data_IF_558104398461
#
_entry.id   IF_558104398461
#
_cell.length_a   1.000
_cell.length_b   1.000
_cell.length_c   1.000
_cell.angle_alpha   90.00
_cell.angle_beta   90.00
_cell.angle_gamma   90.00
#
_symmetry.space_group_name_H-M   'P 1'
#
loop_
_entity.id
_entity.type
_entity.pdbx_description
1 polymer ?
#
# COMPACT_ATOMS: atom_id res chain seq x y z
N UNK A 1 -5.06 -40.27 61.49
CA UNK A 1 -6.35 -39.27 60.93
C UNK A 1 -4.92 -38.52 59.68
N UNK A 2 -5.42 -38.98 58.19
CA UNK A 2 -4.44 -38.94 57.20
C UNK A 2 -5.38 -37.80 56.45
N UNK A 3 -4.84 -36.81 56.35
CA UNK A 3 -4.98 -35.72 55.35
C UNK A 3 -4.58 -36.28 53.62
N UNK A 4 -5.25 -36.43 52.81
CA UNK A 4 -5.06 -36.57 51.27
C UNK A 4 -5.61 -35.09 51.06
N UNK A 5 -4.07 -34.70 50.25
CA UNK A 5 -4.41 -33.01 49.69
C UNK A 5 -4.51 -33.50 48.31
N UNK A 6 -5.82 -32.69 48.14
CA UNK A 6 -6.01 -32.63 46.36
C UNK A 6 -5.29 -31.53 45.73
N UNK A 7 -4.19 -32.13 44.50
CA UNK A 7 -3.45 -31.32 43.94
C UNK A 7 -4.64 -31.14 42.31
N UNK A 8 -4.90 -29.81 42.85
CA UNK A 8 -5.97 -29.37 41.45
C UNK A 8 -4.69 -29.13 40.34
N UNK A 9 -5.27 -29.71 39.22
CA UNK A 9 -4.55 -29.78 37.61
C UNK A 9 -5.49 -28.31 37.23
N UNK A 10 -4.55 -27.07 37.22
CA UNK A 10 -4.93 -26.48 36.05
C UNK A 10 -4.71 -26.29 34.77
N UNK A 11 -5.99 -26.77 34.16
CA UNK A 11 -5.49 -26.96 32.40
C UNK A 11 -5.94 -25.97 31.84
N UNK A 12 -4.52 -25.15 31.59
CA UNK A 12 -4.23 -23.91 30.59
C UNK A 12 -5.01 -24.37 29.50
N UNK A 13 -6.21 -24.04 28.43
CA UNK A 13 -6.74 -23.64 27.32
C UNK A 13 -6.25 -22.75 26.89
N UNK A 14 -4.84 -23.36 25.89
CA UNK A 14 -4.56 -22.23 24.78
C UNK A 14 -5.79 -21.90 23.98
N UNK A 15 -6.30 -21.27 23.93
CA UNK A 15 -7.12 -20.68 23.00
C UNK A 15 -6.54 -20.02 21.98
N UNK A 16 -6.10 -20.98 20.87
CA UNK A 16 -5.52 -20.39 19.28
C UNK A 16 -6.56 -19.57 19.14
N UNK A 17 -6.36 -18.67 18.76
CA UNK A 17 -7.10 -17.60 18.30
C UNK A 17 -6.65 -18.08 16.67
N UNK A 18 -7.11 -18.63 15.64
CA UNK A 18 -6.96 -18.96 14.20
C UNK A 18 -6.93 -17.04 14.04
N UNK A 19 -5.75 -16.54 13.58
CA UNK A 19 -5.36 -15.36 13.05
C UNK A 19 -5.58 -15.82 11.52
N UNK A 20 -6.98 -16.42 10.70
CA UNK A 20 -6.77 -16.52 9.60
C UNK A 20 -6.29 -15.38 8.70
N UNK A 21 -4.86 -15.82 8.44
CA UNK A 21 -4.23 -14.55 7.83
C UNK A 21 -4.79 -15.01 5.75
N UNK A 22 -4.91 -14.22 5.27
CA UNK A 22 -4.99 -14.10 3.69
C UNK A 22 -3.75 -14.53 3.10
N UNK A 23 -4.08 -14.66 1.63
CA UNK A 23 -2.97 -14.98 0.79
C UNK A 23 -2.24 -13.71 0.22
N UNK A 24 -3.32 -12.77 0.93
CA UNK A 24 -3.08 -11.05 0.60
C UNK A 24 -2.40 -10.45 2.01
N UNK A 25 -2.81 -10.87 2.88
CA UNK A 25 -2.05 -10.73 4.35
C UNK A 25 -0.73 -11.14 4.29
N UNK A 26 -0.51 -12.62 3.80
CA UNK A 26 1.01 -13.21 4.08
C UNK A 26 1.93 -12.13 2.68
N UNK A 27 1.01 -12.13 1.70
CA UNK A 27 2.25 -11.33 0.90
C UNK A 27 2.61 -10.06 1.04
N UNK A 28 1.32 -9.21 1.47
CA UNK A 28 2.15 -7.42 2.12
C UNK A 28 3.19 -7.83 3.25
N UNK A 29 2.45 -9.02 4.21
CA UNK A 29 3.86 -8.68 5.35
C UNK A 29 4.89 -9.45 5.63
N UNK A 30 5.29 -10.53 4.05
CA UNK A 30 6.46 -10.82 3.93
C UNK A 30 7.27 -9.62 3.75
N UNK A 31 8.47 -9.35 4.42
CA UNK A 31 9.54 -8.51 4.45
C UNK A 31 10.20 -8.66 2.68
N UNK A 32 10.89 -7.77 2.33
CA UNK A 32 11.17 -7.43 1.08
C UNK A 32 12.28 -6.48 1.25
N UNK A 33 13.68 -7.30 0.95
CA UNK A 33 14.97 -6.30 0.80
C UNK A 33 14.95 -5.33 -0.23
N UNK A 34 14.23 -5.10 -1.22
CA UNK A 34 14.10 -4.03 -2.48
C UNK A 34 13.40 -3.09 -1.61
N UNK A 35 12.97 -2.25 -0.20
CA UNK A 35 12.11 -1.95 0.06
C UNK A 35 12.77 -0.83 0.75
N UNK A 36 12.98 0.21 0.33
CA UNK A 36 13.44 1.66 0.23
C UNK A 36 13.13 2.92 0.15
N UNK A 37 13.73 3.96 0.17
CA UNK A 37 13.16 5.06 -0.01
C UNK A 37 14.27 6.16 0.42
N UNK A 38 14.08 7.52 -0.53
CA UNK A 38 14.74 8.32 -0.35
C UNK A 38 14.48 9.65 -1.07
N UNK A 39 14.42 10.88 -0.12
CA UNK A 39 14.01 12.56 -0.69
C UNK A 39 14.59 12.75 -1.81
N UNK A 40 13.91 12.87 -2.73
CA UNK A 40 14.44 13.46 -4.38
C UNK A 40 14.44 15.10 -3.96
N UNK A 41 13.40 16.02 -3.59
CA UNK A 41 13.22 17.35 -3.13
C UNK A 41 12.54 17.68 -1.90
N UNK A 42 12.63 19.13 -1.68
CA UNK A 42 11.83 19.82 -0.54
C UNK A 42 11.04 21.19 -1.25
N UNK A 43 10.51 21.20 -0.96
CA UNK A 43 10.20 22.65 -1.19
C UNK A 43 9.18 23.50 -0.31
N UNK A 44 9.82 24.14 1.17
CA UNK A 44 9.57 25.22 1.50
C UNK A 44 8.61 26.24 1.31
N UNK A 45 7.12 26.32 1.73
CA UNK A 45 5.93 27.20 1.41
C UNK A 45 5.89 28.21 3.00
N UNK A 46 5.63 29.11 2.68
CA UNK A 46 4.83 29.78 3.83
C UNK A 46 4.11 29.49 5.31
N UNK A 47 2.94 27.96 4.34
CA UNK A 47 1.81 27.58 5.15
C UNK A 47 2.52 25.83 5.69
N UNK A 48 3.43 25.18 4.77
CA UNK A 48 3.44 23.83 4.28
C UNK A 48 4.78 23.98 4.24
N UNK A 49 5.84 22.08 4.29
CA UNK A 49 6.74 21.70 3.59
C UNK A 49 6.44 20.96 2.98
N UNK A 50 6.71 20.65 1.49
CA UNK A 50 6.05 19.96 0.59
C UNK A 50 7.73 18.93 0.35
N UNK A 51 7.33 17.49 0.64
CA UNK A 51 8.90 16.43 0.08
C UNK A 51 8.53 15.65 -1.10
N UNK A 52 9.59 15.53 -1.91
CA UNK A 52 8.80 14.58 -3.38
C UNK A 52 10.09 13.32 -3.05
N UNK A 53 9.46 12.00 -3.06
CA UNK A 53 10.11 11.06 -2.56
C UNK A 53 9.81 9.85 -3.88
N UNK A 54 11.33 9.42 -3.79
CA UNK A 54 10.86 7.77 -4.49
C UNK A 54 11.21 6.87 -3.68
N UNK A 55 9.82 5.84 -3.64
CA UNK A 55 9.76 4.37 -3.08
C UNK A 55 9.73 3.16 -3.70
N UNK A 56 11.23 2.69 -3.23
CA UNK A 56 11.05 1.30 -3.70
C UNK A 56 10.34 0.28 -3.47
N UNK A 57 9.07 -0.24 -3.29
CA UNK A 57 7.90 -0.85 -2.53
C UNK A 57 8.62 -2.73 -2.34
N UNK A 58 8.56 -3.03 -3.16
CA UNK A 58 9.04 -4.70 -3.46
C UNK A 58 10.18 -4.75 -5.04
N UNK A 59 10.16 -6.31 -4.98
CA UNK A 59 10.48 -7.00 -6.21
C UNK A 59 9.28 -8.08 -6.30
N UNK A 60 8.42 -7.77 -7.41
CA UNK A 60 7.19 -8.73 -7.84
C UNK A 60 7.50 -9.60 -8.85
N UNK A 61 7.48 -10.77 -8.25
CA UNK A 61 8.50 -12.22 -8.94
C UNK A 61 9.78 -11.82 -9.57
N UNK A 62 10.26 -12.57 -9.56
CA UNK A 62 12.13 -12.98 -10.67
C UNK A 62 11.64 -12.44 -11.87
N UNK A 63 13.22 -11.81 -12.84
CA UNK A 63 13.26 -11.02 -14.24
C UNK A 63 12.62 -12.05 -14.95
N UNK A 64 12.06 -13.53 -15.00
CA UNK A 64 11.34 -14.51 -15.50
C UNK A 64 10.05 -14.09 -15.81
N UNK A 65 8.84 -13.34 -15.16
CA UNK A 65 7.49 -13.10 -15.29
C UNK A 65 7.78 -11.64 -16.04
N UNK A 66 8.52 -11.24 -15.59
CA UNK A 66 7.76 -9.65 -16.73
C UNK A 66 9.54 -8.21 -16.68
N UNK A 67 9.37 -7.17 -17.71
CA UNK A 67 10.65 -6.41 -18.30
C UNK A 67 10.56 -5.12 -16.95
N UNK A 68 9.54 -5.54 -15.86
CA UNK A 68 9.74 -4.89 -14.25
C UNK A 68 9.04 -5.70 -13.18
N UNK A 69 10.35 -6.00 -12.84
CA UNK A 69 10.50 -6.97 -11.43
C UNK A 69 10.32 -6.36 -10.41
N UNK A 70 10.98 -5.00 -10.54
CA UNK A 70 11.38 -4.35 -9.30
C UNK A 70 10.24 -3.33 -9.26
N UNK A 71 9.64 -2.69 -8.14
CA UNK A 71 8.60 -1.77 -8.29
C UNK A 71 8.84 -0.35 -7.48
N UNK A 72 8.98 0.37 -8.38
CA UNK A 72 9.21 1.86 -7.75
C UNK A 72 7.98 3.25 -7.84
N UNK A 73 7.74 3.38 -7.39
CA UNK A 73 7.07 5.10 -6.70
C UNK A 73 7.46 6.27 -6.66
N UNK A 74 6.94 7.44 -7.29
CA UNK A 74 6.99 8.82 -6.84
C UNK A 74 6.14 9.08 -5.82
N UNK A 75 6.48 9.61 -4.52
CA UNK A 75 5.17 10.34 -3.66
C UNK A 75 5.69 11.68 -3.33
N UNK A 76 4.46 12.54 -2.85
CA UNK A 76 4.61 13.50 -1.89
C UNK A 76 3.69 13.92 -1.07
N UNK A 77 4.63 14.28 -0.20
CA UNK A 77 4.14 14.23 1.31
C UNK A 77 4.20 15.87 1.48
N UNK A 78 2.49 16.32 1.97
CA UNK A 78 2.92 17.65 2.08
C UNK A 78 2.57 17.38 3.78
N UNK A 79 3.14 18.61 4.33
CA UNK A 79 3.21 18.67 6.30
C UNK A 79 3.03 20.42 6.42
N UNK A 80 1.80 20.34 6.67
CA UNK A 80 1.43 21.60 7.42
C UNK A 80 2.44 22.34 8.37
N UNK A 81 2.81 23.77 8.22
CA UNK A 81 3.72 24.37 9.10
C UNK A 81 2.84 24.17 10.82
N UNK A 82 1.94 24.02 11.38
CA UNK A 82 1.19 24.07 11.98
C UNK A 82 -0.01 22.11 12.12
N UNK A 83 0.60 21.71 12.53
CA UNK A 83 -0.01 20.49 12.74
C UNK A 83 -1.36 20.59 14.02
N UNK A 84 -2.65 20.65 13.73
CA UNK A 84 -3.65 20.49 14.80
C UNK A 84 -4.37 18.98 14.77
N UNK A 85 -4.09 17.79 13.98
CA UNK A 85 -4.40 16.73 13.75
C UNK A 85 -3.47 15.84 13.35
N UNK A 86 -3.13 15.75 14.07
CA UNK A 86 -1.41 14.81 14.61
C UNK A 86 -1.48 13.48 14.05
N UNK A 87 -3.02 12.77 14.67
CA UNK A 87 -2.68 11.14 14.54
C UNK A 87 -3.05 10.88 13.20
N UNK A 88 -4.12 11.45 12.52
CA UNK A 88 -4.23 10.90 10.81
C UNK A 88 -3.79 11.68 10.13
N UNK A 89 -3.23 10.89 8.40
CA UNK A 89 -2.72 11.47 7.36
C UNK A 89 -3.69 11.03 6.50
N UNK A 90 -4.08 11.56 5.56
CA UNK A 90 -4.51 10.95 4.73
C UNK A 90 -3.76 10.49 2.84
N UNK A 91 -3.56 9.63 2.66
CA UNK A 91 -2.96 9.29 1.92
C UNK A 91 -3.63 8.69 0.52
N UNK A 92 -3.61 9.65 -0.87
CA UNK A 92 -3.98 9.26 -2.33
C UNK A 92 -3.22 8.13 -3.06
N UNK A 93 -4.17 7.40 -3.47
CA UNK A 93 -3.33 6.36 -4.11
C UNK A 93 -3.59 6.88 -5.52
N UNK A 94 -2.53 6.88 -6.32
CA UNK A 94 -2.90 8.00 -7.37
C UNK A 94 -2.25 6.97 -9.06
N UNK A 95 -2.63 7.64 -10.10
CA UNK A 95 -2.70 7.13 -11.73
C UNK A 95 -1.25 7.34 -11.66
N UNK A 96 -1.06 7.31 -13.23
CA UNK A 96 0.34 7.25 -13.63
C UNK A 96 1.38 6.05 -13.81
N UNK A 97 2.43 6.30 -14.13
CA UNK A 97 3.25 5.47 -14.86
C UNK A 97 4.98 5.91 -14.64
N UNK A 98 5.59 4.87 -15.00
CA UNK A 98 6.64 4.73 -14.75
C UNK A 98 7.87 5.75 -15.72
N UNK A 99 7.00 6.15 -16.54
CA UNK A 99 7.73 7.22 -17.91
C UNK A 99 6.93 8.61 -17.35
N UNK A 100 6.04 8.91 -16.42
CA UNK A 100 5.96 10.56 -15.87
C UNK A 100 7.18 10.55 -15.50
N UNK A 101 7.13 12.13 -15.43
CA UNK A 101 8.22 12.90 -14.90
C UNK A 101 7.99 13.21 -13.17
N UNK A 102 9.04 13.16 -12.39
CA UNK A 102 9.58 13.56 -10.95
C UNK A 102 8.00 14.56 -10.48
N UNK A 103 7.22 14.52 -9.46
CA UNK A 103 5.57 15.06 -9.46
C UNK A 103 6.34 16.54 -8.85
N UNK A 104 6.00 17.55 -8.88
CA UNK A 104 6.46 19.33 -8.34
C UNK A 104 5.50 19.54 -7.40
N UNK A 105 4.10 18.94 -7.46
CA UNK A 105 3.09 18.93 -6.50
C UNK A 105 2.61 17.63 -5.86
N UNK A 106 1.81 17.98 -4.73
CA UNK A 106 0.58 17.26 -4.11
C UNK A 106 -0.67 17.51 -4.43
N UNK A 107 -1.79 17.08 -5.09
CA UNK A 107 -2.85 17.17 -5.20
C UNK A 107 -4.06 17.41 -4.03
N UNK A 108 -3.22 16.38 -2.85
CA UNK A 108 -3.60 17.03 -1.39
C UNK A 108 -3.52 17.81 -0.59
N UNK A 109 -2.66 18.93 -1.47
CA UNK A 109 -2.39 20.08 -0.52
C UNK A 109 -3.21 20.92 0.00
N UNK A 110 -3.99 21.43 -0.30
CA UNK A 110 -5.46 22.39 0.31
C UNK A 110 -5.80 21.34 1.13
N UNK A 111 -6.11 20.16 0.78
CA UNK A 111 -6.88 19.32 2.34
C UNK A 111 -5.66 18.91 3.24
N UNK A 112 -4.65 19.22 3.31
CA UNK A 112 -3.42 19.33 4.16
C UNK A 112 -3.37 20.38 4.73
N UNK A 113 -3.58 21.51 3.90
CA UNK A 113 -3.94 22.97 4.77
C UNK A 113 -4.86 22.78 6.00
N UNK A 114 -6.38 22.92 5.29
CA UNK A 114 -7.67 22.78 5.29
C UNK A 114 -7.84 22.04 6.59
N UNK A 115 -7.65 20.79 6.73
CA UNK A 115 -7.67 19.53 8.05
C UNK A 115 -6.18 19.94 9.23
N UNK A 116 -5.11 20.88 8.81
CA UNK A 116 -4.20 20.69 9.72
C UNK A 116 -3.60 19.65 9.98
N UNK A 117 -3.65 18.70 9.09
CA UNK A 117 -3.24 17.13 8.64
C UNK A 117 -2.18 17.21 7.66
N UNK A 118 -1.13 15.78 7.84
CA UNK A 118 -0.06 15.42 7.07
C UNK A 118 -1.39 14.72 6.29
N UNK A 119 -0.78 15.00 4.49
CA UNK A 119 -1.08 14.47 3.35
C UNK A 119 0.05 14.10 2.56
N UNK A 120 -0.04 12.46 1.71
CA UNK A 120 0.18 12.28 0.99
C UNK A 120 -0.47 11.52 -0.38
N UNK A 121 0.54 11.91 -1.67
CA UNK A 121 0.06 10.96 -2.70
C UNK A 121 1.41 10.05 -2.77
N UNK A 122 1.02 8.65 -3.69
CA UNK A 122 1.83 8.40 -4.39
C UNK A 122 0.99 7.90 -5.65
N UNK A 123 1.97 7.78 -6.42
CA UNK A 123 1.54 7.70 -7.92
C UNK A 123 2.03 5.74 -8.08
N UNK A 124 2.07 5.70 -9.84
CA UNK A 124 2.55 4.45 -10.55
C UNK A 124 1.84 3.29 -9.48
N UNK A 125 0.44 3.83 -9.37
CA UNK A 125 -0.21 2.76 -8.80
C UNK A 125 -1.33 1.83 -10.21
N UNK A 126 -0.98 1.36 -10.79
CA UNK A 126 0.05 -0.12 -10.74
C UNK A 126 1.06 0.50 -11.32
N UNK A 127 2.30 0.48 -10.98
CA UNK A 127 3.75 0.27 -11.54
C UNK A 127 3.69 -0.14 -13.17
N UNK A 128 4.28 0.48 -14.21
CA UNK A 128 3.79 0.61 -15.36
C UNK A 128 4.08 1.89 -16.13
N UNK A 129 4.50 1.02 -17.65
CA UNK A 129 4.03 0.05 -18.57
C UNK A 129 5.01 -0.97 -18.36
N UNK A 130 4.69 -2.14 -18.24
CA UNK A 130 5.75 -3.32 -18.27
C UNK A 130 5.15 -4.41 -19.52
N UNK A 131 5.95 -5.24 -19.68
CA UNK A 131 5.27 -6.26 -20.80
C UNK A 131 6.25 -7.69 -19.72
N UNK A 132 4.91 -9.19 -19.98
CA UNK A 132 5.22 -9.81 -19.48
C UNK A 132 5.81 -11.03 -20.28
N UNK A 133 6.61 -11.75 -20.23
CA UNK A 133 7.58 -12.79 -21.33
C UNK A 133 6.52 -13.61 -21.42
N UNK A 134 5.40 -14.24 -21.34
CA UNK A 134 4.65 -15.23 -21.54
C UNK A 134 3.70 -14.40 -22.62
N UNK A 135 3.59 -13.13 -22.67
CA UNK A 135 2.63 -12.34 -23.56
C UNK A 135 2.68 -12.69 -25.11
N UNK A 136 1.77 -13.46 -25.93
CA UNK A 136 2.78 -13.42 -27.38
C UNK A 136 2.80 -12.64 -28.28
N UNK A 137 1.49 -11.62 -27.46
CA UNK A 137 1.34 -10.14 -28.44
C UNK A 137 2.56 -9.22 -27.97
N UNK A 138 3.78 -9.54 -27.17
CA UNK A 138 4.91 -8.80 -26.60
C UNK A 138 4.14 -6.89 -26.24
N UNK A 139 3.15 -7.23 -25.67
CA UNK A 139 2.84 -5.50 -25.39
C UNK A 139 3.13 -5.12 -24.45
N UNK A 140 3.44 -3.74 -24.13
CA UNK A 140 3.91 -3.02 -23.34
C UNK A 140 2.21 -2.88 -22.39
N UNK A 141 1.85 -3.19 -21.49
CA UNK A 141 0.41 -3.49 -21.23
C UNK A 141 0.58 -2.32 -19.66
N UNK A 142 -0.64 -1.25 -19.87
CA UNK A 142 -1.36 -0.82 -18.79
C UNK A 142 -2.92 -0.70 -18.30
N UNK A 143 -3.05 -0.45 -17.32
CA UNK A 143 -4.30 0.03 -16.42
C UNK A 143 -4.81 -1.84 -16.39
N UNK A 144 -6.05 -1.63 -17.15
CA UNK A 144 -7.22 -2.32 -17.21
C UNK A 144 -6.18 -3.77 -17.89
N UNK A 145 -5.72 -3.87 -18.74
CA UNK A 145 -4.99 -4.71 -19.53
C UNK A 145 -4.14 -5.44 -18.67
N UNK A 146 -3.06 -4.62 -17.70
CA UNK A 146 -2.63 -5.45 -16.69
C UNK A 146 -3.50 -6.25 -15.51
N UNK A 147 -4.83 -5.44 -15.38
CA UNK A 147 -5.78 -6.26 -14.52
C UNK A 147 -6.03 -7.79 -14.86
N UNK A 148 -6.48 -7.79 -16.30
CA UNK A 148 -7.14 -8.92 -17.04
C UNK A 148 -5.98 -9.53 -17.43
N UNK A 149 -4.84 -9.17 -18.08
CA UNK A 149 -3.74 -10.18 -17.92
C UNK A 149 -3.27 -10.83 -17.01
N UNK A 150 -3.45 -10.29 -15.42
CA UNK A 150 -3.06 -11.33 -14.07
C UNK A 150 -4.12 -12.38 -13.92
N UNK A 151 -5.26 -11.69 -14.26
CA UNK A 151 -6.60 -12.91 -13.89
C UNK A 151 -6.75 -13.74 -14.96
N UNK A 152 -5.92 -13.24 -16.51
CA UNK A 152 -5.72 -14.41 -17.40
C UNK A 152 -4.93 -15.75 -17.10
N UNK A 153 -3.82 -15.07 -16.13
CA UNK A 153 -2.83 -16.02 -15.60
C UNK A 153 -3.05 -16.53 -14.30
N UNK A 154 -4.15 -16.27 -13.62
CA UNK A 154 -4.69 -16.52 -12.45
C UNK A 154 -5.82 -17.88 -12.80
N UNK A 155 -6.59 -17.87 -13.97
CA UNK A 155 -7.29 -18.47 -13.97
C UNK A 155 -6.87 -19.83 -15.10
N UNK A 156 -5.72 -19.69 -16.06
CA UNK A 156 -5.31 -20.13 -17.12
C UNK A 156 -4.52 -21.59 -16.04
N UNK A 157 -4.14 -20.84 -14.61
CA UNK A 157 -3.14 -21.86 -13.53
C UNK A 157 -4.43 -22.55 -12.87
N UNK A 158 -5.51 -22.19 -12.53
CA UNK A 158 -6.62 -23.17 -12.17
C UNK A 158 -6.41 -22.57 -10.46
N UNK A 159 -5.92 -21.00 -10.69
CA UNK A 159 -5.84 -20.43 -9.43
C UNK A 159 -4.82 -20.86 -8.56
N UNK A 160 -4.07 -21.65 -8.98
CA UNK A 160 -2.89 -21.98 -8.27
C UNK A 160 -2.13 -20.92 -7.00
N UNK A 161 -1.76 -19.71 -7.83
CA UNK A 161 -0.96 -18.66 -7.00
C UNK A 161 -1.63 -17.49 -7.32
N UNK A 162 -2.52 -17.08 -6.06
CA UNK A 162 -3.24 -15.58 -6.26
C UNK A 162 -1.87 -14.70 -5.98
N UNK A 163 -0.50 -14.49 -5.78
CA UNK A 163 0.39 -13.54 -5.90
C UNK A 163 0.57 -13.10 -7.32
N UNK A 164 0.16 -13.55 -8.67
CA UNK A 164 0.32 -13.35 -9.58
C UNK A 164 -0.69 -12.35 -9.82
N UNK A 165 -1.94 -11.64 -9.23
CA UNK A 165 -2.79 -11.11 -9.26
C UNK A 165 -2.10 -9.46 -9.01
N UNK A 166 -2.55 -8.61 -9.98
CA UNK A 166 -1.98 -6.93 -9.84
C UNK A 166 -2.22 -6.39 -8.36
N UNK A 167 -3.67 -6.81 -7.94
CA UNK A 167 -4.05 -6.24 -6.84
C UNK A 167 -2.78 -6.22 -5.89
N UNK A 168 -2.15 -7.60 -5.75
CA UNK A 168 -1.31 -8.06 -4.53
C UNK A 168 0.04 -6.72 -4.67
N UNK A 169 0.68 -6.67 -5.81
CA UNK A 169 1.94 -5.85 -5.26
C UNK A 169 1.15 -4.55 -4.91
N UNK A 170 -0.02 -3.85 -5.89
CA UNK A 170 -0.46 -2.60 -5.75
C UNK A 170 -0.88 -2.32 -3.94
N UNK A 171 -1.69 -3.26 -3.63
CA UNK A 171 -2.02 -3.28 -2.41
C UNK A 171 -0.37 -2.68 -1.26
N UNK A 172 0.63 -4.06 -1.86
CA UNK A 172 1.80 -4.19 -0.90
C UNK A 172 2.55 -2.77 -0.95
N UNK A 173 2.76 -2.35 -2.02
CA UNK A 173 3.25 -0.39 -2.38
C UNK A 173 2.19 0.47 -1.52
N UNK A 174 1.11 0.32 -1.40
CA UNK A 174 0.20 1.08 -0.90
C UNK A 174 0.38 1.19 0.68
N UNK A 175 1.02 -0.04 1.13
CA UNK A 175 1.10 -0.47 2.75
C UNK A 175 2.90 0.40 2.81
N UNK A 176 3.54 -0.29 2.21
CA UNK A 176 5.37 0.40 1.77
C UNK A 176 5.18 2.08 1.58
N UNK A 177 4.14 2.50 1.36
CA UNK A 177 3.91 4.13 1.40
C UNK A 177 3.67 4.65 2.83
N UNK A 178 3.09 3.98 3.57
CA UNK A 178 2.43 4.15 4.88
C UNK A 178 3.54 4.27 5.87
N UNK A 179 4.31 3.36 5.87
CA UNK A 179 5.99 3.19 6.28
C UNK A 179 6.86 4.04 5.42
N UNK A 180 6.50 4.13 4.77
CA UNK A 180 7.76 5.47 4.24
C UNK A 180 7.23 6.90 4.58
N UNK A 181 6.07 6.99 4.64
CA UNK A 181 5.62 8.46 5.50
C UNK A 181 5.80 8.35 7.09
N UNK A 182 5.95 7.14 7.74
CA UNK A 182 6.04 7.09 9.36
C UNK A 182 7.84 7.44 9.56
N UNK A 183 8.61 6.61 8.89
CA UNK A 183 10.10 6.64 8.70
C UNK A 183 10.35 7.87 8.75
N UNK A 184 9.89 8.32 7.38
CA UNK A 184 10.19 10.01 6.92
C UNK A 184 10.25 11.04 8.04
N UNK A 185 8.75 10.70 8.17
CA UNK A 185 8.45 11.85 9.43
C UNK A 185 9.55 11.84 11.12
N UNK A 186 9.50 10.14 11.27
CA UNK A 186 10.34 9.76 12.25
C UNK A 186 11.74 10.40 11.95
N UNK A 187 12.60 10.32 10.99
CA UNK A 187 13.98 10.95 10.75
C UNK A 187 13.97 12.67 10.36
N UNK A 188 12.69 12.96 10.20
CA UNK A 188 13.12 14.67 10.48
C UNK A 188 12.57 15.07 11.40
N UNK A 189 12.36 14.35 12.40
CA UNK A 189 11.76 14.76 13.96
C UNK A 189 10.13 15.25 13.81
N UNK A 190 9.78 15.23 12.65
CA UNK A 190 8.00 15.61 12.81
C UNK A 190 7.52 14.36 13.45
N UNK A 191 6.20 14.76 13.78
CA UNK A 191 4.75 14.35 14.29
C UNK A 191 4.22 13.02 13.29
N UNK A 192 4.45 11.92 13.73
CA UNK A 192 4.40 10.55 13.19
C UNK A 192 2.71 10.56 13.21
N UNK A 193 1.99 10.57 11.99
CA UNK A 193 0.86 9.49 12.34
C UNK A 193 0.63 8.43 12.60
N UNK A 194 -0.20 8.07 13.48
CA UNK A 194 -0.65 6.23 13.89
C UNK A 194 -1.66 5.97 12.90
N UNK A 195 -2.44 6.81 12.38
CA UNK A 195 -3.45 6.71 11.30
C UNK A 195 -3.43 6.68 9.87
N UNK A 196 -4.20 6.65 9.03
CA UNK A 196 -4.28 6.60 7.84
C UNK A 196 -5.97 6.37 7.03
N UNK A 197 -6.16 7.75 6.68
CA UNK A 197 -7.12 7.67 6.00
C UNK A 197 -7.15 7.37 4.32
N UNK A 198 -7.14 6.14 3.88
CA UNK A 198 -6.54 6.03 2.59
C UNK A 198 -7.43 6.02 1.46
N UNK A 199 -7.67 6.79 0.43
CA UNK A 199 -8.56 6.97 -0.69
C UNK A 199 -7.60 6.62 -1.90
N UNK A 200 -8.69 6.26 -3.10
CA UNK A 200 -8.14 5.99 -4.66
C UNK A 200 -9.43 5.63 -5.10
N UNK A 201 -9.38 6.08 -6.80
CA UNK A 201 -10.03 5.25 -7.93
C UNK A 201 -10.30 4.43 -8.39
N UNK A 202 -11.12 4.12 -9.17
CA UNK A 202 -11.07 2.83 -10.73
C UNK A 202 -9.96 1.51 -9.75
N UNK A 203 -9.44 1.11 -10.28
CA UNK A 203 -8.65 -0.34 -9.68
C UNK A 203 -7.79 -0.17 -8.38
N UNK A 204 -7.71 1.56 -8.50
CA UNK A 204 -6.73 2.24 -6.78
C UNK A 204 -7.83 1.70 -6.09
N UNK A 205 -9.15 2.06 -6.09
CA UNK A 205 -10.36 1.90 -5.14
C UNK A 205 -10.14 0.51 -4.86
N UNK A 206 -10.08 -0.16 -5.42
CA UNK A 206 -9.76 -1.50 -4.86
C UNK A 206 -8.60 -1.84 -3.91
N UNK A 207 -7.33 -1.11 -4.06
CA UNK A 207 -6.08 -1.31 -3.78
C UNK A 207 -6.63 -0.57 -2.52
N UNK A 208 -7.25 0.68 -2.62
CA UNK A 208 -7.94 1.04 -1.12
C UNK A 208 -8.64 0.58 -0.44
N UNK A 209 -9.64 -0.39 -0.59
CA UNK A 209 -10.16 -1.97 0.39
C UNK A 209 -9.48 -2.54 0.93
N UNK A 210 -8.55 -3.34 -0.01
CA UNK A 210 -7.61 -4.19 0.12
C UNK A 210 -6.64 -3.24 0.93
N UNK A 211 -5.94 -2.96 0.87
CA UNK A 211 -4.63 -1.64 2.03
C UNK A 211 -5.69 -1.98 3.24
N UNK A 212 -7.10 -1.38 3.28
CA UNK A 212 -7.75 -1.03 4.72
C UNK A 212 -8.09 -2.64 5.29
N UNK A 213 -7.91 -3.56 4.11
CA UNK A 213 -8.79 -4.86 4.94
C UNK A 213 -6.93 -5.57 5.55
N UNK A 214 -6.17 -5.48 4.81
CA UNK A 214 -4.83 -6.37 5.10
C UNK A 214 -4.35 -5.05 6.35
N UNK A 215 -4.37 -3.68 6.78
CA UNK A 215 -3.51 -2.62 7.30
C UNK A 215 -4.75 -2.39 8.43
N UNK A 216 -6.04 -3.24 8.96
CA UNK A 216 -6.85 -2.66 9.72
C UNK A 216 -6.40 -1.92 10.75
N UNK A 217 -5.26 -1.98 11.38
CA UNK A 217 -4.97 -1.63 12.30
C UNK A 217 -4.29 0.02 12.45
N UNK A 218 -4.00 0.22 11.23
CA UNK A 218 -3.36 1.74 10.75
C UNK A 218 -4.31 2.61 9.69
N UNK A 219 -5.27 1.63 8.91
CA UNK A 219 -6.31 2.30 8.07
C UNK A 219 -7.79 2.15 9.13
N UNK A 220 -7.75 3.92 9.30
CA UNK A 220 -9.02 3.78 10.23
C UNK A 220 -10.23 3.99 9.25
N UNK A 221 -9.92 4.81 8.02
CA UNK A 221 -11.46 5.13 6.99
C UNK A 221 -10.35 4.45 5.29
N UNK A 222 -11.92 4.11 4.33
CA UNK A 222 -11.02 4.24 3.25
C UNK A 222 -12.14 4.64 2.45
N UNK A 223 -11.50 5.17 1.43
CA UNK A 223 -12.29 6.00 0.11
C UNK A 223 -12.36 5.80 -1.22
N UNK A 224 -12.75 4.66 -1.55
CA UNK A 224 -12.93 3.95 -2.56
C UNK A 224 -13.79 4.60 -3.83
N UNK A 225 -13.10 5.35 -4.51
CA UNK A 225 -13.67 6.42 -5.57
C UNK A 225 -14.13 5.43 -7.08
N UNK A 226 -15.57 5.36 -7.09
CA UNK A 226 -15.70 4.56 -8.14
C UNK A 226 -15.79 3.29 -8.04
N UNK A 227 -15.73 2.63 -6.87
CA UNK A 227 -15.45 0.66 -6.76
C UNK A 227 -16.18 0.84 -5.71
N UNK A 228 -17.55 0.77 -5.48
CA UNK A 228 -18.33 -0.10 -4.68
C UNK A 228 -19.21 -1.50 -4.88
N UNK A 229 -17.99 -2.02 -5.15
CA UNK A 229 -18.07 -3.49 -5.53
C UNK A 229 -17.56 -4.35 -3.95
N UNK A 230 -18.15 -4.11 -3.12
CA UNK A 230 -18.08 -5.40 -2.02
C UNK A 230 -17.74 -6.65 -2.16
N UNK A 231 -19.35 -6.83 -2.49
CA UNK A 231 -19.98 -8.50 -2.51
C UNK A 231 -19.78 -8.83 -4.13
N UNK A 232 -18.80 -8.70 -4.78
CA UNK A 232 -18.70 -9.55 -6.30
C UNK A 232 -18.86 -11.21 -5.75
N UNK A 233 -19.84 -11.90 -6.34
CA UNK A 233 -19.58 -13.06 -6.19
C UNK A 233 -19.20 -13.66 -8.21
N UNK A 234 -18.73 -14.62 -8.33
CA UNK A 234 -18.49 -14.80 -9.80
C UNK A 234 -19.70 -15.47 -9.80
#
# INVERSE_FOLDING_TARGET
MYFIGLSCIVVFIIILNNCLATPLDDYVNTPDPMFSWKRLQTYPFPTYTLFIMNMTSQRWFDDSLSSQPIWWHYMAITVPKNIRRYKTAFLLVNNGDNTNPVPTSNPMTDLAISSSSVTATIWQIPNQPFQFWADPLEKLRREDALVAWTWKQYFDTNGMDPTILLYFPMTKAVVRAMDTIEQFLQQEHITVPQEFVVGGASKRGWTTWLTAAVDNTRVVAAVPIVMDLLNIRP
#
